data_IF_785662301833
#
_entry.id   IF_785662301833
#
_cell.length_a   1.000
_cell.length_b   1.000
_cell.length_c   1.000
_cell.angle_alpha   90.00
_cell.angle_beta   90.00
_cell.angle_gamma   90.00
#
_symmetry.space_group_name_H-M   'P 1'
#
loop_
_entity.id
_entity.type
_entity.pdbx_description
1 polymer ?
#
# COMPACT_ATOMS: atom_id res chain seq x y z
N UNK A 1 -19.41 -47.95 -3.53
CA UNK A 1 -18.54 -46.84 -4.19
C UNK A 1 -18.62 -45.39 -3.68
N UNK A 2 -17.75 -44.57 -2.48
CA UNK A 2 -18.33 -43.54 -2.55
C UNK A 2 -17.39 -42.79 -3.10
N UNK A 3 -17.21 -41.71 -3.86
CA UNK A 3 -16.87 -40.68 -4.69
C UNK A 3 -16.86 -39.69 -4.00
N UNK A 4 -15.16 -38.95 -3.38
CA UNK A 4 -15.24 -38.39 -2.29
C UNK A 4 -14.73 -37.34 -3.56
N UNK A 5 -15.91 -35.78 -3.55
CA UNK A 5 -15.62 -34.84 -4.29
C UNK A 5 -14.57 -33.95 -3.39
N UNK A 6 -13.36 -34.03 -3.90
CA UNK A 6 -12.21 -32.66 -3.18
C UNK A 6 -12.68 -32.07 -4.03
N UNK A 7 -13.28 -30.78 -3.28
CA UNK A 7 -13.99 -29.22 -3.91
C UNK A 7 -12.14 -28.98 -3.54
N UNK A 8 -11.25 -28.65 -5.25
CA UNK A 8 -10.47 -27.72 -5.00
C UNK A 8 -11.10 -26.17 -4.81
N UNK A 9 -10.70 -26.06 -3.18
CA UNK A 9 -10.40 -24.91 -3.12
C UNK A 9 -9.35 -23.90 -3.88
N UNK A 10 -10.08 -23.07 -4.53
CA UNK A 10 -9.25 -21.63 -5.30
C UNK A 10 -8.28 -20.82 -4.10
N UNK A 11 -7.41 -21.73 -3.77
CA UNK A 11 -6.71 -20.56 -3.26
C UNK A 11 -5.93 -19.63 -4.13
N UNK A 12 -6.30 -18.36 -3.41
CA UNK A 12 -6.03 -17.46 -4.22
C UNK A 12 -4.80 -17.02 -3.71
N UNK A 13 -3.68 -17.87 -4.84
CA UNK A 13 -2.64 -17.52 -4.93
C UNK A 13 -1.52 -16.38 -5.01
N UNK A 14 -1.25 -15.45 -3.87
CA UNK A 14 -0.62 -14.10 -4.45
C UNK A 14 0.19 -14.40 -5.61
N UNK A 15 0.48 -14.50 -6.75
CA UNK A 15 1.45 -14.27 -7.83
C UNK A 15 2.09 -12.71 -7.55
N UNK A 16 2.96 -12.61 -6.97
CA UNK A 16 3.61 -11.18 -6.59
C UNK A 16 4.10 -10.52 -8.16
N UNK A 17 3.65 -11.22 -9.18
CA UNK A 17 4.11 -10.45 -10.99
C UNK A 17 2.59 -9.63 -11.22
N UNK A 18 1.56 -10.28 -10.55
CA UNK A 18 -0.16 -10.59 -11.22
C UNK A 18 -0.47 -8.93 -10.48
N UNK A 19 -0.94 -8.06 -11.55
CA UNK A 19 -2.09 -6.90 -11.10
C UNK A 19 -3.48 -7.24 -10.03
N UNK A 20 -3.66 -6.65 -8.91
CA UNK A 20 -4.40 -6.43 -8.05
C UNK A 20 -5.52 -5.42 -8.43
N UNK A 21 -6.39 -6.09 -6.88
CA UNK A 21 -7.54 -4.89 -7.11
C UNK A 21 -7.20 -4.20 -6.02
N UNK A 22 -6.46 -4.74 -4.63
CA UNK A 22 -5.93 -4.59 -3.67
C UNK A 22 -4.44 -4.73 -3.42
N UNK A 23 -3.41 -4.29 -3.30
CA UNK A 23 -1.85 -4.23 -2.63
C UNK A 23 -1.87 -4.02 -0.74
N UNK A 24 -0.90 -5.57 -0.36
CA UNK A 24 -0.59 -4.97 0.92
C UNK A 24 0.71 -5.04 1.22
N UNK A 25 1.22 -4.03 1.74
CA UNK A 25 2.58 -3.87 1.67
C UNK A 25 2.89 -4.35 3.18
N UNK A 26 3.77 -5.51 3.83
CA UNK A 26 3.32 -6.14 4.88
C UNK A 26 3.93 -5.59 5.81
N UNK A 27 5.22 -4.32 5.45
CA UNK A 27 6.32 -4.31 6.61
C UNK A 27 6.91 -2.84 5.87
N UNK A 28 6.06 -1.52 6.33
CA UNK A 28 6.44 -0.81 6.37
C UNK A 28 7.62 -0.08 7.69
N UNK A 29 8.40 0.49 7.75
CA UNK A 29 9.22 0.39 8.67
C UNK A 29 10.37 2.29 8.50
N UNK A 30 9.67 2.86 9.40
CA UNK A 30 10.84 4.15 9.81
C UNK A 30 11.20 4.21 11.08
N UNK A 31 12.64 4.96 10.69
CA UNK A 31 13.46 5.14 12.18
C UNK A 31 14.13 6.34 12.08
N UNK A 32 13.40 7.50 12.98
CA UNK A 32 14.59 8.42 12.03
C UNK A 32 14.60 9.18 14.11
N UNK A 33 15.23 10.96 14.19
CA UNK A 33 14.99 11.39 15.08
C UNK A 33 14.01 12.72 14.68
N UNK A 34 13.06 13.07 16.26
CA UNK A 34 12.49 14.77 16.06
C UNK A 34 13.51 15.60 15.30
N UNK A 35 12.58 16.30 13.94
CA UNK A 35 13.68 17.24 13.36
C UNK A 35 14.02 16.77 12.07
N UNK A 36 13.71 15.46 11.30
CA UNK A 36 13.97 15.18 10.06
C UNK A 36 14.96 14.52 9.74
N UNK A 37 15.87 13.84 11.05
CA UNK A 37 16.38 13.31 10.41
C UNK A 37 16.30 11.29 10.47
N UNK A 38 15.97 10.84 9.38
CA UNK A 38 15.85 9.82 8.91
C UNK A 38 16.93 8.74 9.04
N UNK A 39 16.54 7.86 9.83
CA UNK A 39 17.60 6.54 9.41
C UNK A 39 17.25 5.34 8.82
N UNK A 40 15.57 5.46 8.57
CA UNK A 40 15.13 4.23 7.72
C UNK A 40 13.99 5.13 7.35
N UNK A 41 13.88 4.96 5.63
CA UNK A 41 12.89 5.31 5.11
C UNK A 41 12.06 3.83 4.50
N UNK A 42 10.84 3.82 3.95
CA UNK A 42 10.12 3.53 3.63
C UNK A 42 9.50 4.03 1.76
N UNK A 43 10.18 3.89 1.13
CA UNK A 43 9.34 4.23 -0.21
C UNK A 43 8.05 2.94 -0.50
N UNK A 44 7.38 3.89 -1.59
CA UNK A 44 6.44 3.02 -1.88
C UNK A 44 5.72 2.84 -3.19
N UNK A 45 6.14 2.20 -3.89
CA UNK A 45 5.45 2.85 -5.55
C UNK A 45 3.92 1.83 -5.95
N UNK A 46 2.94 2.44 -5.98
CA UNK A 46 1.50 2.39 -6.13
C UNK A 46 1.21 2.56 -7.92
N UNK A 47 0.81 1.81 -8.77
CA UNK A 47 1.31 1.58 -10.06
C UNK A 47 -0.48 1.17 -10.91
N UNK A 48 -1.00 2.28 -10.95
CA UNK A 48 -2.42 2.01 -12.14
C UNK A 48 -2.02 1.29 -13.44
N UNK A 49 -1.68 -0.25 -13.67
CA UNK A 49 -1.38 -0.41 -14.91
C UNK A 49 -2.52 -0.64 -15.86
N UNK A 50 -3.61 0.78 -15.35
CA UNK A 50 -5.02 0.20 -16.25
C UNK A 50 -4.78 1.19 -17.09
N UNK A 51 -5.85 1.57 -18.16
CA UNK A 51 -5.73 2.97 -19.03
C UNK A 51 -6.82 3.69 -19.14
N UNK A 52 -7.70 3.36 -17.61
CA UNK A 52 -8.40 4.92 -16.92
C UNK A 52 -8.07 5.57 -15.85
N UNK A 53 -8.17 6.49 -15.50
CA UNK A 53 -7.85 7.11 -14.08
C UNK A 53 -8.61 6.07 -13.33
N UNK A 54 -8.07 6.23 -12.05
CA UNK A 54 -8.35 5.45 -10.65
C UNK A 54 -8.35 6.40 -9.42
N UNK A 55 -8.95 6.17 -8.46
CA UNK A 55 -8.91 6.32 -7.23
C UNK A 55 -8.31 5.50 -5.89
N UNK A 56 -7.12 5.37 -5.64
CA UNK A 56 -6.24 4.85 -4.52
C UNK A 56 -6.92 4.75 -3.24
N UNK A 57 -7.67 4.31 -2.48
CA UNK A 57 -7.65 4.64 -0.92
C UNK A 57 -6.33 3.71 -0.64
N UNK A 58 -5.89 4.89 0.48
CA UNK A 58 -4.51 4.17 1.48
C UNK A 58 -4.66 4.15 2.59
N UNK A 59 -4.51 2.45 3.17
CA UNK A 59 -4.95 2.60 4.64
C UNK A 59 -3.14 2.80 5.35
N UNK A 60 -2.93 2.88 6.39
CA UNK A 60 -1.71 2.68 7.09
C UNK A 60 -2.28 1.73 8.35
N UNK A 61 -1.95 0.76 8.59
CA UNK A 61 -2.44 0.05 9.44
C UNK A 61 -1.50 0.06 10.78
N UNK A 62 -1.41 0.72 11.95
CA UNK A 62 -0.47 0.84 13.02
C UNK A 62 -0.24 -0.93 13.29
N UNK A 63 0.99 -1.02 13.33
CA UNK A 63 1.72 -2.76 13.61
C UNK A 63 2.22 -2.62 15.19
N UNK A 64 2.15 -1.61 15.70
CA UNK A 64 2.35 -1.79 17.43
C UNK A 64 1.61 -2.19 18.12
N UNK A 65 1.93 -3.43 19.09
CA UNK A 65 0.96 -4.23 20.19
C UNK A 65 1.26 -3.24 20.88
N UNK A 66 -0.14 -2.59 21.61
CA UNK A 66 -0.35 -1.67 22.75
C UNK A 66 -2.12 -1.44 22.64
N UNK A 67 -2.60 -0.52 23.62
CA UNK A 67 -3.83 0.12 23.74
C UNK A 67 -3.82 0.43 22.30
N UNK A 68 -3.62 0.47 21.62
CA UNK A 68 -3.67 1.58 20.18
C UNK A 68 -3.42 0.34 19.60
N UNK A 69 -4.16 -0.53 19.53
CA UNK A 69 -3.89 -1.46 18.17
C UNK A 69 -5.28 -1.07 16.88
N UNK A 70 -5.28 -1.49 15.84
CA UNK A 70 -6.07 -0.87 14.91
C UNK A 70 -6.22 0.12 14.61
N UNK A 71 -4.76 1.60 15.00
CA UNK A 71 -5.05 2.59 14.75
C UNK A 71 -4.67 2.41 13.02
N UNK A 72 -5.85 3.49 12.05
CA UNK A 72 -5.34 3.72 11.03
C UNK A 72 -5.93 5.00 10.84
N UNK A 73 -4.44 5.40 9.58
CA UNK A 73 -4.43 6.80 9.04
C UNK A 73 -4.91 6.51 7.30
N UNK A 74 -6.12 7.53 7.04
CA UNK A 74 -6.50 7.23 5.51
C UNK A 74 -6.56 8.29 4.67
N UNK A 75 -5.75 8.11 3.63
CA UNK A 75 -6.52 9.12 2.67
C UNK A 75 -6.35 8.29 1.25
N UNK A 76 -6.78 8.82 0.06
CA UNK A 76 -6.93 8.97 -0.81
C UNK A 76 -6.05 9.55 -2.05
N UNK A 77 -5.62 9.21 -3.07
CA UNK A 77 -4.62 9.55 -4.13
C UNK A 77 -5.11 9.33 -5.48
N UNK A 78 -5.52 10.06 -6.46
CA UNK A 78 -5.44 9.98 -8.17
C UNK A 78 -4.38 9.23 -8.45
N UNK A 79 -4.53 8.14 -9.15
CA UNK A 79 -3.78 7.81 -9.88
C UNK A 79 -4.26 7.84 -11.44
N UNK A 80 -3.40 8.55 -12.62
CA UNK A 80 -3.83 8.64 -13.97
C UNK A 80 -3.84 6.98 -14.67
N UNK A 81 -4.25 6.96 -15.61
CA UNK A 81 -3.88 6.12 -16.41
C UNK A 81 -2.68 5.40 -16.64
N UNK A 82 -2.28 4.08 -16.48
CA UNK A 82 -0.66 4.22 -17.05
C UNK A 82 0.24 4.58 -16.31
N UNK A 83 0.15 5.11 -14.69
CA UNK A 83 0.92 5.56 -13.97
C UNK A 83 1.49 5.25 -12.79
N UNK A 84 2.32 5.89 -12.26
CA UNK A 84 2.77 5.25 -11.02
C UNK A 84 3.35 6.56 -9.85
N UNK A 85 2.44 6.30 -8.76
CA UNK A 85 2.96 7.51 -7.65
C UNK A 85 3.44 6.81 -7.02
N UNK A 86 4.94 7.44 -6.09
CA UNK A 86 5.92 6.65 -4.89
C UNK A 86 5.47 7.66 -3.53
N UNK A 87 5.38 6.99 -2.87
CA UNK A 87 4.71 7.66 -1.65
C UNK A 87 6.13 7.24 -0.89
N UNK A 88 6.53 7.99 0.11
CA UNK A 88 7.84 8.40 0.95
C UNK A 88 7.08 8.23 2.57
N UNK A 89 7.41 7.11 3.07
CA UNK A 89 6.97 6.92 4.35
C UNK A 89 8.35 7.50 5.06
N UNK A 90 8.39 8.54 5.82
CA UNK A 90 9.24 8.65 6.82
C UNK A 90 9.10 8.96 8.38
N UNK A 91 10.03 9.24 8.95
CA UNK A 91 10.05 9.74 10.84
C UNK A 91 9.66 11.42 10.57
N UNK A 92 8.62 11.65 11.23
CA UNK A 92 8.22 13.38 11.61
C UNK A 92 8.73 13.43 12.75
N UNK A 93 8.06 14.76 12.70
CA UNK A 93 8.18 15.57 14.23
C UNK A 93 7.03 14.81 15.06
N UNK A 94 5.65 14.38 14.60
CA UNK A 94 4.80 13.67 15.60
C UNK A 94 4.53 12.44 14.94
N UNK A 95 5.28 11.76 14.67
CA UNK A 95 5.02 10.15 14.04
C UNK A 95 5.67 10.47 12.72
N UNK A 96 4.79 9.38 12.44
CA UNK A 96 5.43 9.12 10.25
C UNK A 96 4.44 10.27 9.51
N UNK A 97 5.26 10.37 8.76
CA UNK A 97 4.90 11.34 7.68
C UNK A 97 4.55 10.34 6.04
N UNK A 98 3.62 10.14 5.67
CA UNK A 98 4.02 9.67 4.02
C UNK A 98 3.86 10.96 3.43
N UNK A 99 4.19 11.33 2.22
CA UNK A 99 4.15 12.20 1.10
C UNK A 99 4.05 11.72 0.01
N UNK A 100 3.36 11.97 -1.16
CA UNK A 100 4.02 12.02 -2.55
C UNK A 100 5.39 12.79 -2.90
N UNK A 101 5.98 11.95 -3.91
CA UNK A 101 7.38 12.80 -4.22
C UNK A 101 7.41 13.51 -5.54
N UNK A 102 6.54 12.88 -6.71
CA UNK A 102 6.79 13.12 -7.65
C UNK A 102 5.87 13.71 -8.64
N UNK A 103 4.12 13.88 -7.83
CA UNK A 103 3.45 14.90 -8.90
C UNK A 103 3.32 16.07 -8.32
N UNK A 104 3.88 16.93 -9.08
CA UNK A 104 4.11 18.28 -8.61
C UNK A 104 1.97 18.76 -8.80
N UNK A 105 1.10 18.24 -9.49
CA UNK A 105 0.02 18.32 -9.20
C UNK A 105 -0.90 17.52 -7.80
N UNK A 106 -0.46 16.49 -7.13
CA UNK A 106 -0.60 16.15 -5.95
C UNK A 106 -0.14 17.10 -4.99
N UNK A 107 -0.83 17.93 -4.14
CA UNK A 107 -0.47 18.23 -2.96
C UNK A 107 0.30 17.56 -1.92
N UNK A 108 1.31 17.85 -1.56
CA UNK A 108 2.13 16.57 -0.27
C UNK A 108 0.68 16.14 0.27
N UNK A 109 0.61 15.27 0.49
CA UNK A 109 -0.33 14.52 1.41
C UNK A 109 0.26 14.31 2.00
N UNK A 110 0.58 15.45 3.46
CA UNK A 110 0.94 15.01 4.82
C UNK A 110 0.39 14.47 5.45
N UNK A 111 -0.04 13.24 6.14
CA UNK A 111 -0.58 12.20 6.82
C UNK A 111 0.69 12.40 8.26
N UNK A 112 0.03 12.45 9.40
CA UNK A 112 1.03 11.83 10.38
C UNK A 112 -0.12 11.04 11.30
N UNK A 113 0.81 9.81 11.43
CA UNK A 113 0.43 8.75 11.90
C UNK A 113 1.66 8.60 13.54
N UNK A 114 0.98 8.30 14.68
CA UNK A 114 1.87 8.10 15.44
C UNK A 114 2.90 7.06 15.47
N UNK A 115 2.92 6.00 14.85
CA UNK A 115 3.58 4.93 14.79
C UNK A 115 4.48 4.27 13.90
N UNK A 116 5.58 4.21 14.64
CA UNK A 116 6.76 4.38 13.69
C UNK A 116 7.16 2.58 12.88
N UNK A 117 6.21 1.97 13.04
CA UNK A 117 5.78 0.48 12.37
C UNK A 117 4.47 0.21 11.72
N UNK A 118 4.61 -0.47 10.73
CA UNK A 118 2.89 -0.54 10.17
C UNK A 118 2.97 -1.67 8.84
N UNK A 119 1.82 -1.51 8.38
CA UNK A 119 1.25 -2.10 7.15
C UNK A 119 1.06 -0.76 5.96
N UNK A 120 0.89 -0.66 5.13
CA UNK A 120 -0.16 -0.12 3.97
C UNK A 120 -1.00 -1.02 3.21
N UNK A 121 -2.11 -0.96 2.88
CA UNK A 121 -3.41 -1.38 2.48
C UNK A 121 -3.78 -0.65 1.45
N UNK A 122 -3.38 -1.10 0.04
CA UNK A 122 -4.33 0.32 -1.11
C UNK A 122 -5.29 -0.75 -1.67
N UNK A 123 -6.32 -0.08 -1.80
CA UNK A 123 -7.61 -0.93 -2.42
C UNK A 123 -7.97 0.60 -3.68
N UNK A 124 -8.68 0.26 -4.52
CA UNK A 124 -9.17 1.37 -5.82
C UNK A 124 -10.65 1.56 -5.29
N UNK A 125 -11.15 2.82 -5.32
CA UNK A 125 -12.30 3.42 -5.14
C UNK A 125 -13.06 3.80 -5.92
N UNK A 126 -14.32 3.77 -5.94
CA UNK A 126 -14.87 4.55 -6.85
C UNK A 126 -14.81 6.12 -6.29
N UNK A 127 -15.55 7.27 -6.97
CA UNK A 127 -15.73 8.74 -6.67
C UNK A 127 -16.98 8.70 -5.62
N UNK A 128 -17.31 7.66 -4.84
CA UNK A 128 -18.52 7.58 -4.11
C UNK A 128 -17.93 7.32 -2.44
N UNK A 129 -16.23 6.78 -2.99
CA UNK A 129 -16.20 6.02 -1.75
C UNK A 129 -16.21 4.63 -1.66
N UNK A 130 -16.76 3.87 -2.69
CA UNK A 130 -16.89 2.31 -2.52
C UNK A 130 -15.90 1.77 -3.73
N UNK A 131 -15.50 0.36 -2.97
CA UNK A 131 -14.77 -0.47 -3.48
C UNK A 131 -14.50 -0.91 -4.55
N UNK A 132 -13.34 -0.66 -5.52
CA UNK A 132 -14.10 -1.46 -7.03
C UNK A 132 -12.95 -2.57 -7.07
N UNK A 133 -13.44 -3.52 -7.83
CA UNK A 133 -12.38 -4.58 -8.03
C UNK A 133 -11.88 -5.05 -9.42
N UNK A 134 -11.51 -3.62 -10.04
CA UNK A 134 -10.70 -3.71 -11.26
C UNK A 134 -9.25 -4.23 -11.02
N UNK A 135 -8.86 -5.23 -11.26
CA UNK A 135 -7.29 -5.73 -11.33
C UNK A 135 -6.05 -4.92 -12.13
N UNK A 136 -6.16 -4.07 -11.81
CA UNK A 136 -4.83 -2.90 -12.41
C UNK A 136 -4.01 -2.88 -11.38
N UNK A 137 -4.00 -3.18 -10.01
CA UNK A 137 -2.67 -2.19 -9.22
C UNK A 137 -1.83 -2.81 -9.07
N UNK A 138 -0.43 -2.39 -9.36
CA UNK A 138 1.00 -3.13 -9.31
C UNK A 138 1.84 -1.93 -7.93
N UNK A 139 2.57 -3.06 -7.48
CA UNK A 139 3.19 -2.27 -6.54
C UNK A 139 4.77 -2.72 -6.10
N UNK A 140 5.10 -2.06 -4.80
CA UNK A 140 6.42 -2.46 -4.69
C UNK A 140 7.19 -1.49 -3.41
N UNK A 141 7.76 -2.37 -2.53
CA UNK A 141 8.33 -1.26 -1.32
C UNK A 141 9.77 -1.48 -1.25
N UNK A 142 10.48 -0.30 -0.73
CA UNK A 142 11.73 -0.73 -0.80
C UNK A 142 12.20 0.41 0.61
N UNK A 143 12.62 -0.63 1.43
CA UNK A 143 13.25 0.11 2.92
C UNK A 143 14.56 -0.05 2.82
N UNK A 144 14.44 1.54 3.00
CA UNK A 144 16.35 2.27 3.04
C UNK A 144 16.67 2.26 4.48
N UNK A 145 18.01 1.99 4.88
CA UNK A 145 18.09 2.11 6.35
C UNK A 145 19.92 2.75 5.66
N UNK A 146 19.50 4.15 5.68
CA UNK A 146 20.86 4.57 5.83
C UNK A 146 22.16 4.78 6.55
N UNK A 147 21.76 4.44 7.59
CA UNK A 147 23.15 4.61 9.11
C UNK A 147 23.77 2.70 8.41
N UNK A 148 23.40 1.60 7.85
CA UNK A 148 24.01 0.88 7.85
C UNK A 148 24.21 0.57 6.31
N UNK A 149 23.66 1.62 5.41
CA UNK A 149 24.10 1.38 3.79
C UNK A 149 23.18 0.53 3.06
N UNK A 150 22.02 0.11 3.34
CA UNK A 150 21.04 -0.98 2.94
C UNK A 150 20.14 -0.51 2.96
N UNK A 151 19.70 -1.27 1.35
CA UNK A 151 18.46 -1.68 0.66
C UNK A 151 17.94 -2.40 0.44
N UNK A 152 16.18 -2.88 0.76
CA UNK A 152 15.92 -4.29 -0.04
C UNK A 152 14.14 -3.51 -0.25
N UNK A 153 14.01 -4.24 -1.46
CA UNK A 153 13.05 -4.20 -1.71
C UNK A 153 11.92 -5.06 -1.67
N UNK A 154 10.70 -5.09 -1.21
CA UNK A 154 9.71 -6.39 -1.73
C UNK A 154 8.35 -5.92 -2.38
N UNK A 155 8.07 -7.01 -2.72
CA UNK A 155 6.85 -6.64 -3.82
C UNK A 155 5.99 -6.50 -3.20
N UNK A 156 4.80 -5.65 -3.13
CA UNK A 156 3.41 -5.26 -2.98
C UNK A 156 2.83 -6.76 -3.17
N UNK A 157 1.95 -7.10 -2.41
CA UNK A 157 0.72 -8.35 -2.19
C UNK A 157 -0.02 -7.92 -2.61
N UNK A 158 -0.42 -8.83 -3.96
CA UNK A 158 -2.30 -8.47 -4.88
C UNK A 158 -2.54 -9.53 -4.11
N UNK A 159 -4.04 -8.36 -4.19
CA UNK A 159 -5.10 -9.29 -4.29
C UNK A 159 -6.23 -9.61 -4.98
N UNK A 160 -6.65 -10.45 -5.63
CA UNK A 160 -7.68 -10.04 -7.01
C UNK A 160 -8.71 -9.72 -6.50
N UNK A 161 -9.81 -8.66 -6.92
CA UNK A 161 -10.46 -8.78 -6.86
C UNK A 161 -11.68 -9.62 -7.90
N UNK A 162 -12.55 -10.64 -7.09
CA UNK A 162 -13.60 -11.57 -7.60
C UNK A 162 -14.39 -10.93 -8.36
N UNK A 163 -14.37 -10.45 -9.78
CA UNK A 163 -14.80 -10.16 -10.63
C UNK A 163 -16.34 -10.33 -10.49
N UNK A 164 -17.45 -10.16 -10.42
CA UNK A 164 -18.46 -10.64 -10.65
C UNK A 164 -19.06 -11.20 -11.98
N UNK A 165 -18.72 -12.36 -12.17
CA UNK A 165 -18.98 -13.34 -12.85
C UNK A 165 -19.95 -12.47 -13.55
N UNK A 166 -20.41 -11.95 -14.36
CA UNK A 166 -21.63 -11.35 -15.23
C UNK A 166 -22.21 -12.89 -15.69
N UNK A 167 -23.37 -13.20 -15.72
CA UNK A 167 -24.21 -14.26 -16.21
C UNK A 167 -24.82 -13.54 -17.57
#
# INVERSE_FOLDING_TARGET
VAGMLLSTGAFAGADLNEVGALLVYPSIATLGLPGGINFVETFVTITNAGPLPQVAHVSYINGEVGPSYCYECDFSIPLSGNDTETLVVQYGLTGIQIQSEFDALNIPIQMSCPYPFGMLVVALEDGLGNTVTDNVLLGEQVVVDYQNGAAFSIPAIPFQGMGGGGM
#
